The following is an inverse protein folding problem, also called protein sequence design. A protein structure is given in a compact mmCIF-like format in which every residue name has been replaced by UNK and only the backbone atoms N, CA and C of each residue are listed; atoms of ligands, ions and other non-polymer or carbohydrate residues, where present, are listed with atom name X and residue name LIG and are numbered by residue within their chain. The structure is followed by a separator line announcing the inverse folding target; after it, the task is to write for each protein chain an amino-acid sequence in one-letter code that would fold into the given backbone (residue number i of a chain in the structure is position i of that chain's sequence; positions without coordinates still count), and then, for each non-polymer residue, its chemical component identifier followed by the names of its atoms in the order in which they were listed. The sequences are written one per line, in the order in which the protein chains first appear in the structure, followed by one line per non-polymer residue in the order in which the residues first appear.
data_IF_125001734175
#
_entry.id   IF_125001734175
#
_cell.length_a   1.000
_cell.length_b   1.000
_cell.length_c   1.000
_cell.angle_alpha   90.00
_cell.angle_beta   90.00
_cell.angle_gamma   90.00
#
_symmetry.space_group_name_H-M   'P 1'
#
loop_
_entity.id
_entity.type
_entity.pdbx_description
1 polymer ?
#
# COMPACT_ATOMS: atom_id res chain seq x y z
N UNK A 1 8.24 8.35 21.98
CA UNK A 1 7.98 6.89 22.36
C UNK A 1 6.28 7.13 21.77
N UNK A 2 6.30 6.33 20.83
CA UNK A 2 5.01 6.54 20.00
C UNK A 2 4.72 4.83 20.07
N UNK A 3 4.88 3.77 21.00
CA UNK A 3 3.97 2.84 20.49
C UNK A 3 2.47 2.70 20.79
N UNK A 4 2.45 2.84 19.41
CA UNK A 4 1.30 2.75 18.68
C UNK A 4 0.92 1.37 19.16
N UNK A 5 0.30 1.20 20.12
CA UNK A 5 -0.67 -0.53 20.79
C UNK A 5 -2.19 0.13 19.72
N UNK A 6 -1.62 -1.44 18.62
CA UNK A 6 -2.67 -1.90 17.21
C UNK A 6 -3.79 -1.50 18.45
N UNK A 7 -5.40 -1.41 17.61
CA UNK A 7 -6.64 -1.32 18.60
C UNK A 7 -6.71 -3.11 18.35
N UNK A 8 -6.32 -4.08 17.47
CA UNK A 8 -7.16 -5.11 17.10
C UNK A 8 -5.15 -5.84 17.25
N UNK A 9 -5.25 -7.19 17.98
CA UNK A 9 -4.10 -8.19 18.26
C UNK A 9 -4.89 -9.42 17.45
N UNK A 10 -4.40 -10.03 16.08
CA UNK A 10 -5.20 -11.16 15.82
C UNK A 10 -3.61 -12.29 15.27
N UNK A 11 -3.87 -13.34 15.51
CA UNK A 11 -3.07 -14.34 14.73
C UNK A 11 -2.47 -14.23 13.79
N UNK A 12 -1.30 -14.49 12.93
CA UNK A 12 -0.95 -14.43 11.51
C UNK A 12 -1.69 -15.06 11.02
N UNK A 13 -2.19 -16.48 11.38
CA UNK A 13 -3.26 -16.56 9.85
C UNK A 13 -4.48 -15.97 9.74
N UNK A 14 -5.39 -15.26 10.35
CA UNK A 14 -6.34 -14.74 10.44
C UNK A 14 -5.67 -13.16 9.92
N UNK A 15 -4.48 -12.59 10.12
CA UNK A 15 -4.15 -11.65 9.25
C UNK A 15 -3.96 -11.84 7.94
N UNK A 16 -3.25 -12.61 7.59
CA UNK A 16 -2.97 -12.86 6.22
C UNK A 16 -4.35 -13.33 5.35
N UNK A 17 -5.23 -13.84 6.11
CA UNK A 17 -6.57 -13.35 5.44
C UNK A 17 -7.33 -12.42 4.90
N UNK A 18 -7.20 -11.33 6.48
CA UNK A 18 -7.36 -10.21 6.08
C UNK A 18 -6.84 -9.08 5.35
N UNK A 19 -5.47 -9.96 4.74
CA UNK A 19 -4.59 -8.75 3.75
C UNK A 19 -5.34 -9.39 2.63
N UNK A 20 -5.62 -10.71 2.23
CA UNK A 20 -6.29 -11.04 1.21
C UNK A 20 -7.66 -10.29 1.07
N UNK A 21 -8.41 -10.08 1.95
CA UNK A 21 -9.92 -10.20 2.30
C UNK A 21 -9.77 -8.07 1.48
N UNK A 22 -9.13 -7.86 2.07
CA UNK A 22 -8.87 -5.89 2.03
C UNK A 22 -7.97 -5.56 0.43
N UNK A 23 -7.46 -6.83 -0.12
CA UNK A 23 -7.04 -6.69 -1.11
C UNK A 23 -8.37 -6.97 -2.28
N UNK A 24 -9.36 -7.59 -1.87
CA UNK A 24 -10.07 -7.78 -2.96
C UNK A 24 -11.20 -6.69 -2.84
N UNK A 25 -10.75 -5.77 -1.63
CA UNK A 25 -11.90 -4.87 -1.83
C UNK A 25 -11.05 -3.86 -2.54
N UNK A 26 -10.13 -3.77 -2.69
CA UNK A 26 -9.56 -2.78 -3.72
C UNK A 26 -9.87 -3.37 -5.05
N UNK A 27 -9.50 -4.16 -5.45
CA UNK A 27 -10.33 -4.62 -6.90
C UNK A 27 -11.89 -4.64 -7.07
N UNK A 28 -12.45 -4.55 -6.26
CA UNK A 28 -14.16 -4.33 -6.19
C UNK A 28 -14.45 -2.55 -5.96
N UNK A 29 -13.17 -1.63 -5.19
CA UNK A 29 -13.04 -0.46 -5.38
C UNK A 29 -12.95 -0.32 -7.14
N UNK A 30 -11.88 -0.66 -7.87
CA UNK A 30 -11.62 -0.50 -9.11
C UNK A 30 -12.59 -0.66 -10.39
N UNK A 31 -13.57 -1.56 -9.63
CA UNK A 31 -14.72 -1.99 -10.59
C UNK A 31 -16.17 -0.92 -10.68
N UNK A 32 -15.95 -0.19 -9.69
CA UNK A 32 -16.86 0.82 -9.40
C UNK A 32 -16.84 1.82 -10.48
N UNK A 33 -18.47 2.53 -10.53
CA UNK A 33 -18.40 3.23 -11.97
C UNK A 33 -18.71 4.79 -11.27
N UNK A 34 -18.99 4.43 -10.17
CA UNK A 34 -19.34 5.78 -9.01
C UNK A 34 -17.66 6.37 -8.11
N UNK A 35 -17.38 7.19 -8.45
CA UNK A 35 -16.82 7.80 -7.98
C UNK A 35 -16.46 8.15 -6.22
N UNK A 36 -17.72 7.96 -5.76
CA UNK A 36 -17.68 8.24 -4.22
C UNK A 36 -17.71 7.12 -3.56
N UNK A 37 -18.84 6.04 -3.99
CA UNK A 37 -18.03 5.05 -3.60
C UNK A 37 -16.98 4.36 -4.03
N UNK A 38 -16.08 4.33 -4.92
CA UNK A 38 -14.85 3.88 -5.25
C UNK A 38 -14.01 4.48 -4.19
N UNK A 39 -14.18 6.20 -3.51
CA UNK A 39 -13.12 6.51 -2.57
C UNK A 39 -13.75 6.12 -1.21
N UNK A 40 -15.51 6.02 -0.82
CA UNK A 40 -15.80 5.77 0.66
C UNK A 40 -15.18 4.09 0.61
N UNK A 41 -14.62 3.08 -0.35
CA UNK A 41 -14.56 2.03 -0.57
C UNK A 41 -12.97 1.93 0.30
N UNK A 42 -12.13 2.63 -0.65
CA UNK A 42 -10.60 2.52 -0.30
C UNK A 42 -10.78 2.95 1.17
N UNK A 43 -11.26 4.05 1.41
CA UNK A 43 -11.71 4.89 2.90
C UNK A 43 -11.52 3.76 4.19
N UNK A 44 -12.44 2.96 3.98
CA UNK A 44 -12.61 2.02 5.21
C UNK A 44 -11.82 1.02 4.98
N UNK A 45 -11.23 0.68 3.39
CA UNK A 45 -10.10 -0.61 3.26
C UNK A 45 -9.04 -0.07 4.11
N UNK A 46 -8.51 1.15 4.09
CA UNK A 46 -7.03 1.71 4.58
C UNK A 46 -7.18 1.97 6.11
N UNK A 47 -8.54 2.57 6.73
CA UNK A 47 -8.70 2.64 8.25
C UNK A 47 -9.00 0.72 8.73
N UNK A 48 -9.34 0.25 8.39
CA UNK A 48 -9.51 -1.40 8.68
C UNK A 48 -8.05 -2.00 8.77
N UNK A 49 -7.17 -1.70 7.34
CA UNK A 49 -5.66 -2.06 7.55
C UNK A 49 -4.78 -1.67 8.86
N UNK A 50 -5.00 0.10 9.65
CA UNK A 50 -4.29 0.80 10.03
C UNK A 50 -4.30 0.50 11.49
N UNK A 51 -5.89 -0.22 11.49
CA UNK A 51 -6.60 -0.47 13.41
C UNK A 51 -5.45 -1.95 13.26
N UNK A 52 -5.62 -3.37 12.09
CA UNK A 52 -5.02 -4.22 12.03
C UNK A 52 -3.10 -4.35 12.36
N UNK A 53 -2.71 -2.91 11.95
CA UNK A 53 -1.25 -2.89 11.46
C UNK A 53 -0.85 -3.53 10.75
N UNK A 54 -2.10 -2.98 9.27
CA UNK A 54 -1.24 -3.80 7.78
C UNK A 54 -1.67 -1.98 7.18
N UNK A 55 0.51 -2.18 6.19
CA UNK A 55 0.60 -1.09 5.43
C UNK A 55 0.09 -1.54 4.26
N UNK A 56 -0.59 -0.69 3.01
CA UNK A 56 -1.26 -0.60 2.34
C UNK A 56 0.23 0.09 0.86
N UNK A 57 1.09 -0.69 0.34
CA UNK A 57 1.87 0.00 -0.33
C UNK A 57 0.69 -0.12 -2.01
N UNK A 58 1.60 1.21 -1.90
CA UNK A 58 0.87 2.01 -3.12
C UNK A 58 1.95 1.65 -4.88
N UNK A 59 1.58 0.71 -5.41
CA UNK A 59 1.82 0.00 -6.66
C UNK A 59 1.84 0.66 -8.13
N UNK A 60 2.36 1.30 -8.48
CA UNK A 60 2.25 1.86 -9.78
C UNK A 60 2.94 1.37 -10.96
N UNK A 61 2.08 0.87 -11.92
CA UNK A 61 2.47 0.43 -13.35
C UNK A 61 2.69 1.11 -14.67
N UNK A 62 3.87 0.94 -14.81
CA UNK A 62 3.97 1.90 -15.71
C UNK A 62 4.58 1.18 -17.25
N UNK A 63 4.04 1.21 -18.19
CA UNK A 63 3.96 0.27 -19.29
C UNK A 63 4.39 0.52 -20.20
N UNK A 64 5.74 -0.12 -21.08
CA UNK A 64 6.68 0.87 -22.44
C UNK A 64 6.68 -0.07 -23.15
N UNK A 65 7.22 0.55 -24.40
CA UNK A 65 7.78 -0.51 -25.21
C UNK A 65 8.92 0.03 -25.35
N UNK A 66 9.81 -0.96 -25.42
CA UNK A 66 11.27 -1.35 -25.98
C UNK A 66 11.82 -0.52 -27.40
N UNK A 67 12.94 -0.45 -27.42
CA UNK A 67 13.43 0.01 -29.26
C UNK A 67 13.47 -1.28 -30.25
N UNK A 68 12.97 -2.34 -29.67
CA UNK A 68 12.51 -4.01 -30.69
C UNK A 68 11.13 -4.10 -30.40
N UNK A 69 10.40 -3.07 -29.31
CA UNK A 69 8.55 -3.21 -29.72
C UNK A 69 8.47 -4.48 -28.54
N UNK A 70 9.25 -5.14 -27.54
CA UNK A 70 9.39 -5.69 -26.39
C UNK A 70 8.14 -5.19 -25.32
N UNK A 71 7.30 -5.56 -24.63
CA UNK A 71 6.25 -5.06 -23.55
C UNK A 71 7.26 -4.85 -22.29
N UNK A 72 7.99 -3.76 -21.60
CA UNK A 72 8.05 -3.66 -20.31
C UNK A 72 7.36 -3.20 -19.60
N UNK A 73 7.49 -3.91 -18.34
CA UNK A 73 6.81 -3.50 -17.36
C UNK A 73 7.73 -3.35 -16.11
N UNK A 74 7.34 -1.85 -15.72
CA UNK A 74 8.00 -1.03 -14.35
C UNK A 74 6.94 -1.59 -13.30
N UNK A 75 7.37 -1.92 -12.26
CA UNK A 75 6.77 -1.67 -10.93
C UNK A 75 6.96 -1.06 -9.93
N UNK A 76 6.64 0.51 -9.70
CA UNK A 76 6.77 1.02 -8.51
C UNK A 76 6.54 0.96 -7.41
N UNK A 77 7.03 0.09 -6.32
CA UNK A 77 6.45 0.37 -5.36
C UNK A 77 6.94 1.50 -4.26
N UNK A 78 5.54 2.34 -3.66
CA UNK A 78 5.96 3.25 -3.17
C UNK A 78 4.99 2.87 -1.47
N UNK A 79 5.62 3.07 -0.70
CA UNK A 79 4.93 2.90 0.99
C UNK A 79 4.36 4.50 1.16
N UNK A 80 2.63 4.40 1.07
CA UNK A 80 1.84 6.10 1.33
C UNK A 80 2.77 6.84 2.38
N UNK A 81 3.03 7.49 1.76
CA UNK A 81 3.71 9.12 2.43
C UNK A 81 1.60 9.42 2.57
N UNK A 82 1.25 10.06 3.32
CA UNK A 82 -0.24 10.63 3.32
C UNK A 82 -0.03 12.10 2.79
N UNK A 83 -0.23 11.86 1.54
CA UNK A 83 -0.64 12.92 0.07
C UNK A 83 -1.84 12.78 -0.63
N UNK A 84 -2.18 14.09 -0.36
CA UNK A 84 -3.88 14.50 -0.81
C UNK A 84 -3.48 14.07 -2.14
N UNK A 85 -4.59 13.72 -2.92
CA UNK A 85 -4.39 12.61 -4.07
C UNK A 85 -4.20 13.61 -5.54
N UNK A 86 -3.13 13.28 -6.13
CA UNK A 86 -3.21 13.92 -7.39
C UNK A 86 -4.07 12.78 -8.26
N UNK A 87 -4.91 13.55 -9.07
CA UNK A 87 -5.43 12.94 -10.39
C UNK A 87 -4.59 12.47 -11.25
N UNK A 88 -5.15 11.59 -11.80
CA UNK A 88 -5.28 10.30 -12.95
C UNK A 88 -3.81 9.71 -13.42
N UNK A 89 -3.72 8.24 -12.58
CA UNK A 89 -3.09 7.54 -13.25
C UNK A 89 -3.70 6.51 -12.54
N UNK A 90 -4.02 5.21 -13.36
CA UNK A 90 -4.10 3.65 -13.65
C UNK A 90 -3.50 3.48 -13.14
N UNK A 91 -2.51 3.71 -11.21
CA UNK A 91 -1.94 2.68 -10.96
C UNK A 91 -2.51 1.17 -10.06
N UNK A 92 -2.85 0.52 -10.36
CA UNK A 92 -2.75 -0.94 -9.70
C UNK A 92 -2.78 -1.50 -8.09
N UNK A 93 -3.36 -1.00 -7.54
CA UNK A 93 -2.89 -1.21 -5.78
C UNK A 93 -2.75 -2.55 -5.01
N UNK A 94 -1.97 -3.30 -4.36
CA UNK A 94 -1.73 -4.34 -3.76
C UNK A 94 -1.23 -4.10 -2.35
N UNK A 95 -1.47 -4.74 -1.22
CA UNK A 95 -1.54 -5.31 -0.04
C UNK A 95 -0.35 -6.09 0.25
N UNK A 96 0.58 -5.93 0.66
CA UNK A 96 1.68 -6.69 1.12
C UNK A 96 1.80 -6.87 2.76
N UNK A 97 2.11 -8.00 3.15
CA UNK A 97 2.67 -7.90 4.95
C UNK A 97 3.91 -7.82 4.85
N UNK A 98 4.58 -6.91 5.67
CA UNK A 98 5.61 -5.98 5.58
C UNK A 98 5.98 -6.88 6.64
N UNK A 99 7.90 -7.66 6.85
CA UNK A 99 7.95 -8.02 8.23
C UNK A 99 8.43 -7.10 9.03
N UNK A 100 8.62 -7.39 10.30
CA UNK A 100 8.87 -6.06 10.76
C UNK A 100 10.31 -6.16 10.79
N UNK A 101 11.21 -6.43 10.65
CA UNK A 101 12.56 -5.59 10.40
C UNK A 101 13.02 -5.04 9.38
N UNK A 102 11.72 -5.28 8.33
CA UNK A 102 11.33 -4.17 6.89
C UNK A 102 11.28 -3.01 7.19
N UNK A 103 10.56 -2.57 8.40
CA UNK A 103 10.06 -0.91 8.87
C UNK A 103 11.29 -0.40 9.45
N UNK A 104 12.20 -0.75 9.27
CA UNK A 104 13.40 -0.13 10.65
C UNK A 104 14.71 0.54 9.61
N UNK A 105 14.38 0.54 8.14
CA UNK A 105 15.86 0.59 7.52
C UNK A 105 15.84 2.15 6.76
N UNK A 106 15.62 3.11 7.55
CA UNK A 106 15.67 5.15 7.15
C UNK A 106 16.33 5.81 8.56
N UNK A 107 17.17 4.96 8.93
CA UNK A 107 17.98 6.32 9.08
C UNK A 107 19.61 6.61 9.30
N UNK A 108 19.68 7.56 8.29
CA UNK A 108 20.90 7.79 8.26
C UNK A 108 22.04 8.15 9.44
N UNK A 109 23.19 7.99 9.39
CA UNK A 109 23.89 7.80 10.05
C UNK A 109 24.72 9.65 10.59
N UNK A 110 23.80 10.61 11.34
CA UNK A 110 24.79 11.43 11.48
C UNK A 110 26.31 11.24 11.80
N UNK A 111 26.83 11.66 10.56
CA UNK A 111 28.59 12.39 10.62
C UNK A 111 28.18 13.62 11.49
N UNK A 112 29.58 13.16 12.93
CA UNK A 112 30.00 14.11 13.14
C UNK A 112 31.32 14.50 13.05
N UNK A 113 31.16 15.83 12.45
CA UNK A 113 32.26 16.55 12.08
C UNK A 113 33.24 16.99 13.01
N UNK A 114 34.72 17.23 13.16
CA UNK A 114 35.36 17.79 14.07
C UNK A 114 35.47 18.68 14.87
#
# INVERSE_FOLDING_TARGET
MNDKTLPYIVDLETKELLVASLNHLEMFADAQVDTETEFEIRYINRDLGRKFGIKLPRVEVEESKDADGNLVITLKQNEEQDVEAPPHATAKRHLRLVKPEEASSSVDPETPSP
#
